data_IF_511712122690
#
_entry.id   IF_511712122690
#
_cell.length_a   1.000
_cell.length_b   1.000
_cell.length_c   1.000
_cell.angle_alpha   90.00
_cell.angle_beta   90.00
_cell.angle_gamma   90.00
#
_symmetry.space_group_name_H-M   'P 1'
#
loop_
_entity.id
_entity.type
_entity.pdbx_description
1 polymer ?
#
# COMPACT_ATOMS: atom_id res chain seq x y z
N UNK A 1 2.88 3.37 -22.43
CA UNK A 1 1.32 2.15 -22.09
C UNK A 1 1.63 2.20 -21.01
N UNK A 2 1.06 2.67 -19.51
CA UNK A 2 0.51 1.97 -18.41
C UNK A 2 -0.40 2.52 -17.91
N UNK A 3 -0.57 4.01 -17.15
CA UNK A 3 -1.92 4.22 -16.82
C UNK A 3 -3.03 3.70 -17.22
N UNK A 4 -3.34 3.58 -18.69
CA UNK A 4 -4.98 3.46 -19.27
C UNK A 4 -5.16 2.36 -18.96
N UNK A 5 -4.70 1.00 -18.23
CA UNK A 5 -5.31 -0.34 -18.16
C UNK A 5 -5.74 -0.24 -16.58
N UNK A 6 -5.21 0.55 -15.69
CA UNK A 6 -5.73 0.49 -14.37
C UNK A 6 -7.01 1.87 -14.07
N UNK A 7 -6.76 2.87 -15.15
CA UNK A 7 -8.04 4.23 -14.84
C UNK A 7 -9.56 3.32 -14.76
N UNK A 8 -9.56 1.74 -15.45
CA UNK A 8 -10.89 1.37 -15.16
C UNK A 8 -11.28 0.29 -13.92
N UNK A 9 -9.92 0.31 -13.09
CA UNK A 9 -10.04 -0.79 -12.17
C UNK A 9 -9.94 0.08 -10.82
N UNK A 10 -11.10 -0.75 -9.83
CA UNK A 10 -11.26 0.20 -8.84
C UNK A 10 -10.33 -0.60 -7.70
N UNK A 11 -9.57 0.17 -7.30
CA UNK A 11 -8.38 0.14 -6.69
C UNK A 11 -8.83 0.03 -5.54
N UNK A 12 -9.03 1.59 -5.16
CA UNK A 12 -9.98 1.89 -3.58
C UNK A 12 -10.49 1.62 -3.25
N UNK A 13 -10.20 1.02 -1.79
CA UNK A 13 -10.90 0.22 -0.47
C UNK A 13 -12.08 0.87 -0.09
N UNK A 14 -13.42 0.76 0.14
CA UNK A 14 -14.00 1.22 0.98
C UNK A 14 -13.76 1.80 1.58
N UNK A 15 -14.56 3.20 2.06
CA UNK A 15 -14.27 3.71 3.66
C UNK A 15 -14.62 2.84 4.41
N UNK A 16 -13.90 3.30 5.52
CA UNK A 16 -14.20 2.77 7.53
C UNK A 16 -15.32 3.05 7.55
N UNK A 17 -15.89 3.92 7.26
CA UNK A 17 -17.57 4.62 7.46
C UNK A 17 -18.36 4.02 6.78
N UNK A 18 -18.54 3.22 5.75
CA UNK A 18 -19.03 2.81 4.84
C UNK A 18 -19.68 1.08 5.34
N UNK A 19 -18.70 0.16 5.76
CA UNK A 19 -19.10 -1.00 6.31
C UNK A 19 -17.51 -1.73 6.83
N UNK A 20 -17.80 -1.60 7.94
CA UNK A 20 -16.54 -2.64 8.92
C UNK A 20 -16.14 -4.43 8.72
N UNK A 21 -17.93 -4.64 7.37
CA UNK A 21 -17.93 -6.15 6.86
C UNK A 21 -16.85 -6.46 5.96
N UNK A 22 -16.38 -5.26 5.27
CA UNK A 22 -15.09 -5.21 4.19
C UNK A 22 -13.63 -5.50 4.54
N UNK A 23 -13.57 -5.01 6.09
CA UNK A 23 -12.39 -5.50 6.99
C UNK A 23 -12.25 -6.31 7.93
N UNK A 24 -11.48 -7.20 7.16
CA UNK A 24 -10.81 -8.83 7.86
C UNK A 24 -9.91 -8.35 9.09
N UNK A 25 -10.46 -9.51 10.52
CA UNK A 25 -9.41 -8.99 11.35
C UNK A 25 -8.06 -10.40 10.69
N UNK A 26 -8.16 -10.71 9.91
CA UNK A 26 -7.06 -12.37 9.52
C UNK A 26 -6.44 -11.37 7.95
N UNK A 27 -6.27 -12.47 7.15
CA UNK A 27 -5.48 -12.31 5.68
C UNK A 27 -6.51 -11.90 4.34
N UNK A 28 -7.60 -11.56 4.66
CA UNK A 28 -9.09 -10.82 3.73
C UNK A 28 -9.39 -11.83 3.08
N UNK A 29 -9.11 -13.15 3.38
CA UNK A 29 -9.55 -14.32 3.10
C UNK A 29 -11.34 -14.32 3.91
N UNK A 30 -11.81 -15.50 2.93
CA UNK A 30 -12.91 -15.72 4.05
C UNK A 30 -12.91 -17.06 4.36
N UNK A 31 -12.98 -18.00 5.84
CA UNK A 31 -14.03 -17.35 6.41
C UNK A 31 -13.73 -16.38 7.37
N UNK A 32 -12.33 -15.43 7.32
CA UNK A 32 -11.77 -14.40 8.19
C UNK A 32 -13.05 -13.62 8.86
N UNK A 33 -12.81 -13.69 10.31
CA UNK A 33 -14.16 -12.18 10.67
C UNK A 33 -13.84 -11.34 10.53
N UNK A 34 -14.66 -10.10 10.33
CA UNK A 34 -14.48 -8.87 10.06
C UNK A 34 -14.75 -7.76 10.83
N UNK A 35 -14.68 -7.05 11.22
CA UNK A 35 -14.18 -5.65 12.02
C UNK A 35 -16.01 -4.93 12.79
N UNK A 36 -16.92 -5.55 11.42
CA UNK A 36 -18.27 -5.12 11.92
C UNK A 36 -18.67 -5.49 13.53
N UNK A 37 -19.17 -4.61 14.08
CA UNK A 37 -19.82 -4.90 15.34
C UNK A 37 -18.69 -5.63 16.77
N UNK A 38 -17.43 -4.97 16.24
CA UNK A 38 -16.58 -5.53 17.45
C UNK A 38 -16.25 -4.52 18.28
N UNK A 39 -16.26 -5.14 19.71
CA UNK A 39 -16.66 -4.81 21.10
C UNK A 39 -15.05 -3.51 21.25
N UNK A 40 -14.05 -3.63 20.43
CA UNK A 40 -12.56 -3.16 20.54
C UNK A 40 -12.53 -2.23 19.71
N UNK A 41 -13.68 -1.58 18.70
CA UNK A 41 -13.08 -1.16 17.82
C UNK A 41 -14.33 0.06 17.06
N UNK A 42 -14.70 1.36 16.94
CA UNK A 42 -15.63 1.83 16.67
C UNK A 42 -15.22 2.88 15.29
N UNK A 43 -16.14 3.61 14.78
CA UNK A 43 -16.12 4.71 14.00
C UNK A 43 -16.09 6.04 14.69
N UNK A 44 -15.12 6.91 14.19
CA UNK A 44 -15.12 8.18 15.12
C UNK A 44 -15.01 9.53 13.96
N UNK A 45 -16.25 9.73 13.81
CA UNK A 45 -16.94 10.49 12.70
C UNK A 45 -16.09 11.86 12.36
N UNK A 46 -14.99 12.81 13.52
CA UNK A 46 -14.83 13.61 13.11
C UNK A 46 -13.96 13.97 13.88
N UNK A 47 -12.39 13.29 13.54
CA UNK A 47 -11.44 13.01 13.66
C UNK A 47 -10.44 14.64 13.24
N UNK A 48 -9.79 14.87 14.04
CA UNK A 48 -9.29 16.36 13.31
C UNK A 48 -8.55 16.73 12.59
N UNK A 49 -7.55 15.26 12.34
CA UNK A 49 -6.76 14.58 11.28
C UNK A 49 -6.98 14.12 9.98
N UNK A 50 -8.31 13.04 10.74
CA UNK A 50 -8.29 11.90 9.79
C UNK A 50 -10.02 12.33 9.09
N UNK A 51 -10.88 12.99 9.97
CA UNK A 51 -12.27 13.23 9.58
C UNK A 51 -12.69 12.07 10.24
N UNK A 52 -13.29 11.04 9.05
CA UNK A 52 -14.01 9.66 9.73
C UNK A 52 -13.01 8.87 9.59
N UNK A 53 -12.81 7.82 10.70
CA UNK A 53 -11.84 7.49 11.30
C UNK A 53 -12.13 6.06 12.13
N UNK A 54 -11.39 5.03 11.37
CA UNK A 54 -11.32 3.95 12.16
C UNK A 54 -10.57 3.87 13.59
N UNK A 55 -11.24 3.44 14.59
CA UNK A 55 -10.44 3.59 16.89
C UNK A 55 -10.39 1.73 16.49
N UNK A 56 -9.18 1.12 16.73
CA UNK A 56 -8.95 0.25 17.60
C UNK A 56 -8.37 0.14 19.01
N UNK A 57 -9.14 -0.64 19.83
CA UNK A 57 -8.33 -0.81 21.29
C UNK A 57 -7.29 -2.60 21.08
N UNK A 58 -6.49 -2.16 20.79
CA UNK A 58 -5.54 -3.68 20.72
C UNK A 58 -5.56 -4.50 21.37
N UNK A 59 -5.59 -5.63 21.18
CA UNK A 59 -6.31 -7.07 22.13
C UNK A 59 -5.10 -8.23 22.09
N UNK A 60 -4.59 -7.91 20.69
CA UNK A 60 -3.71 -9.38 20.43
C UNK A 60 -2.46 -9.18 19.88
N UNK A 61 -1.26 -9.80 20.06
CA UNK A 61 0.37 -8.95 19.50
C UNK A 61 -0.10 -8.87 17.65
N UNK A 62 -0.74 -9.32 17.04
CA UNK A 62 -0.94 -9.24 15.68
C UNK A 62 -2.22 -8.76 15.39
N UNK A 63 -2.55 -7.55 15.47
CA UNK A 63 -4.21 -6.92 14.91
C UNK A 63 -3.94 -6.44 13.13
N UNK A 64 -4.39 -7.30 12.44
CA UNK A 64 -4.87 -6.88 11.08
C UNK A 64 -6.22 -6.29 10.49
N UNK A 65 -5.86 -5.20 10.09
CA UNK A 65 -7.20 -4.54 9.59
C UNK A 65 -6.78 -4.84 8.04
N UNK A 66 -7.47 -5.53 7.62
CA UNK A 66 -7.10 -6.00 6.19
C UNK A 66 -8.21 -6.07 5.06
N UNK A 67 -8.26 -5.11 4.03
CA UNK A 67 -9.32 -5.34 2.77
C UNK A 67 -9.51 -6.61 2.44
N UNK A 68 -10.73 -7.20 2.15
CA UNK A 68 -11.20 -8.60 1.78
C UNK A 68 -11.40 -8.41 0.29
N UNK A 69 -11.60 -7.38 -0.50
CA UNK A 69 -12.21 -7.30 -1.88
C UNK A 69 -10.38 -7.89 -2.66
N UNK A 70 -10.78 -8.50 -3.75
CA UNK A 70 -9.50 -8.85 -4.50
C UNK A 70 -8.93 -7.37 -5.35
N UNK A 71 -7.80 -6.99 -4.80
CA UNK A 71 -6.96 -5.70 -5.59
C UNK A 71 -6.20 -6.55 -6.33
N UNK A 72 -6.72 -6.35 -7.94
CA UNK A 72 -5.79 -7.05 -8.66
C UNK A 72 -4.34 -6.94 -9.24
N UNK A 73 -3.49 -7.51 -9.79
CA UNK A 73 -2.28 -7.60 -10.05
C UNK A 73 -1.66 -7.75 -11.40
N UNK A 74 -1.38 -6.76 -11.99
CA UNK A 74 -1.64 -6.70 -13.41
C UNK A 74 -0.40 -6.94 -13.97
N UNK A 75 0.64 -7.93 -14.77
CA UNK A 75 1.41 -7.43 -15.44
C UNK A 75 2.07 -5.91 -15.70
N UNK A 76 3.70 -5.68 -14.59
CA UNK A 76 3.62 -3.93 -15.03
C UNK A 76 2.97 -3.36 -14.13
N UNK A 77 2.78 -3.19 -13.06
CA UNK A 77 1.31 -2.86 -12.43
C UNK A 77 2.30 -2.56 -10.86
N UNK A 78 2.16 -1.62 -10.19
CA UNK A 78 3.38 -1.26 -9.31
C UNK A 78 2.14 -0.48 -8.19
N UNK A 79 1.55 -1.11 -7.16
CA UNK A 79 0.52 -0.45 -6.32
C UNK A 79 1.42 -0.07 -5.22
N UNK A 80 1.07 1.55 -4.64
CA UNK A 80 0.99 1.96 -3.63
C UNK A 80 -0.12 1.38 -2.58
N UNK A 81 0.12 0.85 -1.34
CA UNK A 81 -0.90 0.71 -0.42
C UNK A 81 0.02 1.66 0.73
N UNK A 82 -1.13 2.74 1.12
CA UNK A 82 -0.65 4.00 2.62
C UNK A 82 -1.84 4.27 3.24
N UNK A 83 -1.62 4.50 4.50
CA UNK A 83 -2.18 4.73 5.71
C UNK A 83 -1.89 5.61 6.07
N UNK A 84 -2.40 6.56 6.94
CA UNK A 84 -2.14 7.17 8.21
C UNK A 84 -3.01 6.69 9.37
N UNK A 85 -2.09 6.61 10.69
CA UNK A 85 -2.32 6.41 11.73
C UNK A 85 -1.85 6.78 13.31
N UNK A 86 -2.43 7.31 13.80
CA UNK A 86 -1.74 7.80 15.24
C UNK A 86 -2.22 6.68 16.15
N UNK A 87 -1.11 6.60 17.43
CA UNK A 87 -1.38 6.32 18.62
C UNK A 87 -2.45 7.30 19.67
N UNK A 88 -3.45 6.86 20.65
CA UNK A 88 -3.98 7.35 21.15
C UNK A 88 -3.56 7.72 22.54
N UNK A 89 -3.35 6.32 23.22
CA UNK A 89 -3.22 5.89 24.53
C UNK A 89 -2.83 3.99 24.66
N UNK A 90 -1.93 3.89 26.06
CA UNK A 90 -1.81 2.67 26.11
C UNK A 90 -0.84 2.37 25.32
N UNK A 91 -0.48 1.14 25.35
CA UNK A 91 0.85 0.54 24.42
C UNK A 91 0.72 1.24 23.37
N UNK A 92 2.42 1.51 23.11
CA UNK A 92 2.55 1.96 21.65
C UNK A 92 3.10 1.14 20.40
N UNK A 93 1.97 0.57 19.29
CA UNK A 93 2.35 -1.06 18.63
C UNK A 93 3.48 -0.09 17.24
N UNK A 94 4.19 -1.52 16.57
CA UNK A 94 4.67 -0.74 15.25
C UNK A 94 3.84 -1.43 14.23
N UNK A 95 3.46 -0.53 13.62
CA UNK A 95 2.93 -0.66 11.96
C UNK A 95 3.54 -1.17 10.57
N UNK A 96 2.88 -1.83 9.97
CA UNK A 96 3.01 -2.09 8.45
C UNK A 96 2.21 -2.33 7.61
N UNK A 97 2.38 -1.70 6.29
CA UNK A 97 1.46 -2.98 5.60
C UNK A 97 1.99 -4.65 5.14
N UNK A 98 0.77 -4.92 5.37
CA UNK A 98 1.02 -6.22 5.04
C UNK A 98 0.00 -6.63 3.60
N UNK A 99 0.27 -7.64 3.16
CA UNK A 99 -0.20 -8.47 1.90
C UNK A 99 -1.19 -9.74 2.32
N UNK A 100 -1.87 -9.85 1.07
CA UNK A 100 -1.81 -11.55 1.33
C UNK A 100 -1.71 -11.81 -0.20
N UNK A 101 -1.40 -13.08 -1.00
CA UNK A 101 -0.76 -13.04 -2.53
C UNK A 101 -1.80 -13.91 -2.96
N UNK A 102 -3.00 -13.86 -3.84
CA UNK A 102 -4.01 -14.64 -4.56
C UNK A 102 -3.64 -14.92 -5.53
N UNK A 103 -3.48 -16.65 -5.90
CA UNK A 103 -4.04 -16.69 -7.63
C UNK A 103 -5.31 -17.95 -7.79
N UNK A 104 -6.11 -17.52 -8.38
CA UNK A 104 -7.35 -18.41 -8.67
C UNK A 104 -8.27 -19.38 -7.13
N UNK A 105 -7.80 -18.15 -6.04
CA UNK A 105 -8.40 -18.52 -5.10
C UNK A 105 -7.64 -19.19 -3.54
N UNK A 106 -6.42 -19.23 -4.15
CA UNK A 106 -5.24 -20.20 -3.37
C UNK A 106 -3.84 -19.04 -3.55
N UNK A 107 -3.44 -19.13 -2.08
CA UNK A 107 -2.66 -18.13 -1.61
C UNK A 107 -1.11 -18.71 -2.43
N UNK A 108 -0.65 -17.89 -2.80
CA UNK A 108 0.95 -17.66 -3.46
C UNK A 108 2.01 -17.89 -2.47
N UNK A 109 2.73 -19.01 -1.85
CA UNK A 109 3.31 -18.90 -1.13
C UNK A 109 4.95 -18.22 -1.41
N UNK A 110 5.72 -18.04 -0.56
CA UNK A 110 7.44 -17.67 -0.45
C UNK A 110 7.43 -16.35 -1.39
N UNK A 111 6.30 -15.63 -0.94
CA UNK A 111 6.32 -14.04 -1.47
C UNK A 111 6.58 -13.07 -0.31
N UNK A 112 7.13 -12.03 -0.21
CA UNK A 112 7.19 -10.90 0.78
C UNK A 112 5.97 -10.35 1.06
N UNK A 113 5.03 -11.05 1.84
CA UNK A 113 3.95 -10.39 2.18
C UNK A 113 3.79 -8.91 3.39
N UNK A 114 5.36 -8.43 3.48
CA UNK A 114 5.23 -7.53 4.99
C UNK A 114 5.83 -6.30 4.62
N UNK A 115 5.03 -5.26 4.26
CA UNK A 115 6.29 -4.53 4.00
C UNK A 115 7.00 -3.47 5.24
N UNK A 116 7.81 -2.38 4.81
CA UNK A 116 8.74 -1.99 6.34
C UNK A 116 7.98 -1.45 7.34
N UNK A 117 8.85 -1.67 8.31
CA UNK A 117 8.06 -1.78 9.81
C UNK A 117 8.37 -0.27 10.22
N UNK A 118 6.82 0.00 10.93
CA UNK A 118 7.13 1.94 10.89
C UNK A 118 6.76 1.87 12.74
N UNK A 119 7.77 2.42 13.64
CA UNK A 119 7.25 2.42 15.31
C UNK A 119 5.97 3.57 15.69
N UNK A 120 5.44 3.60 15.97
CA UNK A 120 4.41 4.73 16.79
C UNK A 120 5.41 5.07 17.93
N UNK A 121 5.77 5.85 18.39
CA UNK A 121 6.63 6.56 19.13
C UNK A 121 5.88 8.01 20.01
N UNK A 122 4.75 8.56 19.61
CA UNK A 122 4.35 9.57 20.16
C UNK A 122 3.02 9.54 20.09
N UNK A 123 2.35 9.70 20.82
CA UNK A 123 0.35 10.34 20.82
C UNK A 123 0.15 11.12 20.24
N UNK A 124 -0.77 11.16 19.73
CA UNK A 124 -0.98 11.89 18.87
C UNK A 124 -0.61 12.08 17.37
N UNK A 125 0.93 12.15 17.11
CA UNK A 125 1.28 12.14 16.29
C UNK A 125 0.75 11.60 14.99
N UNK A 126 0.44 11.94 13.96
CA UNK A 126 0.48 11.12 12.64
C UNK A 126 1.04 10.95 11.95
N UNK A 127 1.12 9.50 11.60
CA UNK A 127 2.21 8.64 11.14
C UNK A 127 1.67 7.96 10.13
N UNK A 128 2.28 8.04 8.80
CA UNK A 128 2.28 7.36 7.34
C UNK A 128 3.08 6.26 7.13
N UNK A 129 2.37 5.38 6.82
CA UNK A 129 2.81 3.74 6.74
C UNK A 129 2.54 3.46 5.08
N UNK A 130 3.20 3.19 4.74
CA UNK A 130 3.52 2.81 3.06
C UNK A 130 4.32 1.60 2.39
N UNK A 131 3.74 1.00 1.59
CA UNK A 131 4.47 -0.16 1.21
C UNK A 131 4.20 -0.29 -0.74
N UNK A 132 5.19 -0.42 -1.60
CA UNK A 132 5.24 -1.09 -2.48
C UNK A 132 4.99 -1.88 -3.20
N UNK A 133 4.18 -2.88 -4.07
CA UNK A 133 3.83 -4.19 -3.93
C UNK A 133 3.99 -3.74 -5.69
N UNK A 134 4.90 -4.84 -5.85
CA UNK A 134 5.43 -4.60 -7.96
C UNK A 134 5.13 -6.02 -8.17
N UNK A 135 4.99 -6.22 -9.92
CA UNK A 135 5.16 -7.75 -10.23
C UNK A 135 6.86 -7.88 -10.74
N UNK A 136 8.14 -6.97 -10.89
CA UNK A 136 9.22 -6.74 -10.72
C UNK A 136 9.92 -6.06 -9.48
N UNK A 137 11.23 -6.88 -9.28
CA UNK A 137 12.23 -6.09 -8.52
C UNK A 137 12.97 -5.19 -8.77
N UNK A 138 12.56 -3.64 -8.54
CA UNK A 138 13.05 -2.47 -8.61
C UNK A 138 13.09 -1.70 -7.68
N UNK A 139 14.34 -0.71 -7.72
CA UNK A 139 14.64 0.19 -6.14
C UNK A 139 13.26 0.58 -6.14
N UNK A 140 12.95 0.51 -4.54
CA UNK A 140 11.62 0.97 -3.88
C UNK A 140 10.52 0.08 -4.07
N UNK A 141 10.87 -0.99 -4.71
CA UNK A 141 9.65 -1.84 -4.64
C UNK A 141 9.63 -2.51 -2.90
N UNK A 142 8.83 -2.60 -2.25
CA UNK A 142 8.85 -3.57 -0.47
C UNK A 142 8.80 -4.43 -0.74
N UNK A 143 7.82 -5.20 -1.71
CA UNK A 143 6.95 -6.52 -2.03
C UNK A 143 6.97 -7.07 -3.57
N UNK A 144 8.23 -7.31 -3.92
CA UNK A 144 8.33 -7.71 -5.42
C UNK A 144 7.32 -9.47 -5.43
N UNK A 145 6.67 -9.23 -5.87
CA UNK A 145 5.12 -10.52 -6.43
C UNK A 145 5.26 -11.15 -7.34
N UNK A 146 6.37 -10.44 -8.39
CA UNK A 146 6.19 -11.33 -9.55
C UNK A 146 4.84 -11.39 -10.59
N UNK A 147 4.51 -12.46 -11.06
CA UNK A 147 3.35 -12.37 -11.74
C UNK A 147 2.83 -13.78 -11.71
N UNK A 148 3.23 -14.55 -10.75
CA UNK A 148 2.00 -15.77 -9.86
C UNK A 148 1.03 -15.11 -9.22
N UNK A 149 1.01 -14.43 -8.44
CA UNK A 149 -0.30 -13.41 -8.06
C UNK A 149 -1.11 -12.47 -8.56
N UNK A 150 -3.05 -12.55 -8.92
CA UNK A 150 -3.46 -12.26 -9.93
C UNK A 150 -3.83 -11.12 -9.44
N UNK A 151 -4.16 -11.12 -7.77
CA UNK A 151 -4.98 -9.98 -6.68
C UNK A 151 -3.70 -10.27 -5.40
N UNK A 152 -4.36 -8.95 -4.45
CA UNK A 152 -3.84 -9.16 -3.42
C UNK A 152 -4.79 -8.73 -2.20
N UNK A 153 -5.06 -9.05 -1.01
CA UNK A 153 -5.65 -8.67 0.17
C UNK A 153 -4.68 -7.54 0.93
N UNK A 154 -5.11 -6.33 1.00
CA UNK A 154 -4.08 -4.89 1.18
C UNK A 154 -4.61 -4.35 2.51
N UNK A 155 -3.96 -4.58 3.73
CA UNK A 155 -3.99 -3.47 4.80
C UNK A 155 -3.11 -3.25 5.39
N UNK A 156 -3.32 -3.07 6.87
CA UNK A 156 -2.38 -2.80 7.93
C UNK A 156 -2.84 -3.77 8.82
N UNK A 157 -0.81 -4.04 9.35
CA UNK A 157 -0.60 -4.93 10.70
C UNK A 157 -0.46 -4.17 11.40
N UNK A 158 -0.77 -4.73 12.90
CA UNK A 158 -0.89 -3.72 13.89
C UNK A 158 0.12 -4.82 15.14
N UNK A 159 1.69 -4.61 15.22
CA UNK A 159 2.21 -5.40 16.01
C UNK A 159 2.64 -5.13 17.45
N UNK A 160 3.20 -5.87 18.18
CA UNK A 160 3.92 -5.37 20.01
C UNK A 160 2.66 -5.84 21.10
N UNK A 161 2.58 -5.09 21.62
CA UNK A 161 2.17 -5.19 22.92
C UNK A 161 0.72 -4.98 22.51
N UNK A 162 -0.17 -5.05 23.27
CA UNK A 162 -1.58 -5.33 23.55
C UNK A 162 -1.93 -3.94 24.66
N UNK A 163 -3.27 -3.57 24.72
CA UNK A 163 -4.02 -2.33 25.37
C UNK A 163 -3.45 -1.15 25.21
N UNK A 164 -3.08 -1.07 24.07
CA UNK A 164 -3.19 -0.01 22.95
C UNK A 164 -4.21 0.87 22.07
N UNK A 165 -4.41 1.97 22.08
CA UNK A 165 -5.87 2.22 21.22
C UNK A 165 -5.30 3.18 19.90
N UNK A 166 -5.15 3.08 18.79
CA UNK A 166 -4.96 3.69 17.86
C UNK A 166 -5.92 4.11 17.03
N UNK A 167 -6.06 5.57 16.09
CA UNK A 167 -6.48 5.78 15.14
C UNK A 167 -6.32 5.58 13.88
N UNK A 168 -7.00 5.08 12.65
CA UNK A 168 -6.26 4.59 11.71
C UNK A 168 -6.95 5.03 10.22
N UNK A 169 -6.59 6.04 9.94
CA UNK A 169 -7.27 6.33 8.33
C UNK A 169 -8.18 5.34 7.24
N UNK A 170 -8.92 6.05 6.61
CA UNK A 170 -9.34 5.00 5.48
C UNK A 170 -7.76 4.75 5.08
N UNK A 171 -7.35 3.72 4.34
CA UNK A 171 -5.95 2.37 3.43
C UNK A 171 -6.66 2.95 2.34
N UNK A 172 -5.71 3.25 1.04
CA UNK A 172 -5.23 3.68 0.26
C UNK A 172 -4.66 3.17 -0.66
N UNK A 173 -4.97 2.50 -2.07
CA UNK A 173 -4.61 2.22 -2.64
C UNK A 173 -4.59 2.67 -4.14
N UNK A 174 -2.74 2.98 -4.61
CA UNK A 174 -2.69 4.11 -5.73
C UNK A 174 -1.96 3.34 -6.48
N UNK A 175 -2.77 3.80 -8.04
CA UNK A 175 -1.02 3.28 -8.98
C UNK A 175 -0.32 3.77 -9.06
N UNK A 176 1.09 3.56 -8.80
CA UNK A 176 2.30 3.98 -8.92
C UNK A 176 3.12 3.47 -10.17
N UNK A 177 2.73 2.90 -10.90
CA UNK A 177 3.58 2.11 -11.99
C UNK A 177 4.39 3.55 -12.57
N UNK A 178 3.97 4.73 -12.71
CA UNK A 178 4.49 5.58 -13.52
C UNK A 178 5.53 6.22 -12.86
N UNK A 179 5.69 5.92 -11.74
CA UNK A 179 7.27 6.29 -10.65
C UNK A 179 8.38 5.10 -11.61
N UNK A 180 8.22 4.14 -11.90
CA UNK A 180 8.71 2.98 -12.19
C UNK A 180 9.45 3.44 -13.33
N UNK A 181 8.77 4.10 -14.47
CA UNK A 181 8.48 4.21 -16.00
C UNK A 181 9.78 4.71 -16.98
N UNK A 182 10.34 5.38 -16.09
CA UNK A 182 11.92 5.66 -16.43
C UNK A 182 12.90 4.26 -15.84
N UNK A 183 12.53 3.64 -15.26
CA UNK A 183 13.46 2.37 -15.08
C UNK A 183 12.84 1.32 -16.35
N UNK A 184 11.81 1.49 -16.55
CA UNK A 184 10.82 -0.21 -17.65
C UNK A 184 11.29 0.60 -18.34
N UNK A 185 11.67 1.84 -19.36
CA UNK A 185 12.81 1.89 -20.85
C UNK A 185 13.86 2.47 -20.67
N UNK A 186 14.73 1.60 -21.50
CA UNK A 186 16.12 1.84 -21.84
C UNK A 186 16.02 3.08 -22.74
N UNK A 187 16.25 3.88 -22.12
CA UNK A 187 16.57 5.44 -23.04
C UNK A 187 17.15 6.56 -22.66
N UNK A 188 17.82 7.28 -23.08
CA UNK A 188 18.85 8.40 -22.90
C UNK A 188 18.31 9.44 -23.30
N UNK A 189 18.34 10.51 -22.81
CA UNK A 189 18.04 11.54 -23.15
C UNK A 189 19.27 12.48 -23.73
N UNK A 190 19.77 12.70 -24.75
CA UNK A 190 20.95 13.34 -25.40
C UNK A 190 20.78 14.90 -24.88
N UNK A 191 19.86 15.37 -24.76
CA UNK A 191 19.75 16.70 -23.93
C UNK A 191 20.35 16.98 -22.82
N UNK A 192 20.64 15.65 -21.94
CA UNK A 192 21.20 15.58 -20.77
C UNK A 192 22.84 15.47 -21.25
N UNK A 193 22.96 15.24 -22.44
CA UNK A 193 24.38 15.27 -22.85
C UNK A 193 24.83 16.41 -23.42
N UNK A 194 24.27 18.08 -23.91
CA UNK A 194 24.28 18.86 -24.47
C UNK A 194 24.01 19.16 -25.78
N UNK A 195 22.79 18.31 -26.60
CA UNK A 195 22.27 18.43 -27.60
C UNK A 195 21.18 19.41 -27.62
N UNK A 196 21.00 20.33 -28.34
CA UNK A 196 20.09 21.29 -28.77
C UNK A 196 18.89 20.45 -29.74
N UNK A 197 18.92 20.12 -30.45
CA UNK A 197 17.85 19.90 -31.62
C UNK A 197 17.40 20.96 -32.15
N UNK A 198 17.72 21.98 -32.32
CA UNK A 198 17.39 23.21 -33.61
C UNK A 198 17.31 22.99 -34.97
N UNK A 199 17.97 22.33 -35.30
CA UNK A 199 18.37 22.06 -36.68
C UNK A 199 19.61 22.39 -37.64
N UNK A 200 20.34 22.63 -36.64
CA UNK A 200 21.25 23.93 -37.11
C UNK A 200 22.90 23.56 -36.29
N UNK A 201 22.74 23.06 -35.18
CA UNK A 201 23.50 22.67 -34.08
C UNK A 201 24.40 21.51 -34.75
N UNK A 202 25.37 21.41 -34.50
CA UNK A 202 26.22 19.63 -34.54
C UNK A 202 25.46 19.09 -33.23
N UNK A 203 25.31 18.29 -32.99
CA UNK A 203 24.49 17.50 -31.86
C UNK A 203 25.51 16.05 -31.79
N UNK A 204 26.49 15.96 -32.47
CA UNK A 204 27.12 14.31 -32.53
C UNK A 204 27.91 13.85 -31.34
N UNK A 205 28.70 14.86 -30.57
CA UNK A 205 29.16 14.78 -29.44
C UNK A 205 28.61 14.37 -28.22
N UNK A 206 27.06 14.85 -28.22
CA UNK A 206 26.34 14.38 -27.23
C UNK A 206 25.49 13.25 -27.69
N UNK A 207 25.47 12.51 -28.73
CA UNK A 207 25.15 11.39 -28.78
C UNK A 207 26.33 10.38 -29.06
N UNK A 208 27.38 10.91 -28.72
CA UNK A 208 28.25 9.64 -28.98
C UNK A 208 28.83 9.11 -27.07
N UNK A 209 28.52 10.92 -26.52
CA UNK A 209 28.15 11.09 -24.94
C UNK A 209 27.22 9.93 -24.29
N UNK A 210 25.82 9.96 -24.95
CA UNK A 210 24.95 9.04 -24.59
C UNK A 210 24.96 7.62 -25.00
#
# INVERSE_FOLDING_TARGET
>A
MNKAVTESLQLMPPAFDEDLRDWSQGNGTPPTADWHNKSNAAIVPSDGDFGSCLEILKQSALTRVRYKGETPILPGCYLRVSVRIKAMSGNLPTARIGGWAGASGTHVSYLIEQGPVTALTTYGEVVEVSAIIGTGTRGGVDMPWGLQPLYGHFGLDLEGATGGVVRIENIRIDDVTHVFQRDMMDWVDVRDFGAIGDGSTDDSAAFEAA
#
